data_IF_111187871165
#
_entry.id   IF_111187871165
#
_cell.length_a   1.000
_cell.length_b   1.000
_cell.length_c   1.000
_cell.angle_alpha   90.00
_cell.angle_beta   90.00
_cell.angle_gamma   90.00
#
_symmetry.space_group_name_H-M   'P 1'
#
loop_
_entity.id
_entity.type
_entity.pdbx_description
1 polymer ?
#
# COMPACT_ATOMS: atom_id res chain seq x y z
N UNK A 1 -32.32 36.12 -6.50
CA UNK A 1 -31.66 35.92 -5.30
C UNK A 1 -31.46 34.34 -5.52
N UNK A 2 -29.90 34.22 -5.49
CA UNK A 2 -29.64 32.78 -5.21
C UNK A 2 -30.07 32.21 -3.98
N UNK A 3 -30.92 31.27 -4.12
CA UNK A 3 -30.80 30.50 -2.86
C UNK A 3 -29.91 29.26 -2.88
N UNK A 4 -29.24 29.54 -1.54
CA UNK A 4 -28.22 28.75 -1.26
C UNK A 4 -28.42 27.21 -0.65
N UNK A 5 -28.88 26.28 -1.76
CA UNK A 5 -28.97 25.35 -1.69
C UNK A 5 -27.90 24.25 -1.15
N UNK A 6 -27.05 24.74 -0.55
CA UNK A 6 -25.97 23.44 0.13
C UNK A 6 -26.43 23.01 0.97
N UNK A 7 -27.17 23.72 1.47
CA UNK A 7 -28.24 22.76 2.66
C UNK A 7 -29.51 21.49 2.42
N UNK A 8 -29.46 22.18 0.91
CA UNK A 8 -30.30 20.52 0.48
C UNK A 8 -30.06 19.61 -0.14
N UNK A 9 -28.44 20.05 -0.60
CA UNK A 9 -27.85 18.98 -1.52
C UNK A 9 -28.24 17.56 -1.02
N UNK A 10 -28.54 16.64 -2.01
CA UNK A 10 -28.28 15.41 -1.69
C UNK A 10 -26.55 14.43 -1.49
N UNK A 11 -26.62 14.42 -0.29
CA UNK A 11 -25.36 13.18 -0.13
C UNK A 11 -24.77 12.49 -1.47
N UNK A 12 -23.89 12.81 -1.95
CA UNK A 12 -23.12 11.40 -2.55
C UNK A 12 -22.86 10.30 -1.93
N UNK A 13 -22.77 10.36 -0.44
CA UNK A 13 -23.01 8.97 0.22
C UNK A 13 -23.86 9.20 1.36
N UNK A 14 -24.78 8.28 1.15
CA UNK A 14 -25.60 7.76 2.36
C UNK A 14 -25.41 8.03 3.53
N UNK A 15 -26.27 8.86 4.64
CA UNK A 15 -25.63 9.02 5.56
C UNK A 15 -27.13 8.30 6.04
N UNK A 16 -26.99 7.30 7.32
CA UNK A 16 -27.91 6.93 7.90
C UNK A 16 -28.87 8.19 8.68
N UNK A 17 -30.45 8.27 8.42
CA UNK A 17 -31.00 9.08 9.06
C UNK A 17 -31.68 8.78 10.66
N UNK A 18 -31.07 9.15 11.76
CA UNK A 18 -31.57 8.78 13.10
C UNK A 18 -32.69 8.44 13.16
N UNK A 19 -33.11 8.57 12.54
CA UNK A 19 -35.10 8.99 12.29
C UNK A 19 -36.23 7.56 11.87
N UNK A 20 -34.83 6.65 10.55
CA UNK A 20 -35.56 5.84 10.05
C UNK A 20 -34.87 4.48 10.61
N UNK A 21 -34.77 3.94 11.62
CA UNK A 21 -34.42 2.37 12.13
C UNK A 21 -35.06 1.26 11.25
N UNK A 22 -35.19 1.26 10.00
CA UNK A 22 -35.79 0.08 8.52
C UNK A 22 -34.77 -0.13 7.86
N UNK A 23 -34.27 -1.39 7.89
CA UNK A 23 -33.66 -2.35 7.14
C UNK A 23 -32.52 -1.70 6.07
N UNK A 24 -31.28 -1.88 7.16
CA UNK A 24 -30.04 -1.67 6.05
C UNK A 24 -29.66 -0.34 5.14
N UNK A 25 -29.83 0.41 5.95
CA UNK A 25 -29.02 1.72 6.14
C UNK A 25 -27.68 1.73 5.93
N UNK A 26 -26.40 0.79 5.62
CA UNK A 26 -25.19 0.80 5.88
C UNK A 26 -24.71 2.11 5.24
N UNK A 27 -24.10 3.25 6.30
CA UNK A 27 -23.60 4.10 5.64
C UNK A 27 -22.74 4.02 4.93
N UNK A 28 -22.73 4.16 3.54
CA UNK A 28 -21.81 4.19 1.96
C UNK A 28 -20.58 5.19 2.66
N UNK A 29 -19.87 4.72 3.34
CA UNK A 29 -18.88 5.67 3.63
C UNK A 29 -17.71 5.38 2.39
N UNK A 30 -17.14 7.23 2.31
CA UNK A 30 -16.42 7.38 1.09
C UNK A 30 -14.84 6.18 1.11
N UNK A 31 -15.03 5.41 0.26
CA UNK A 31 -13.32 4.74 0.76
C UNK A 31 -12.43 5.47 1.33
N UNK A 32 -11.09 4.94 1.52
CA UNK A 32 -10.15 5.28 1.98
C UNK A 32 -9.09 5.30 1.25
N UNK A 33 -7.99 5.77 0.54
CA UNK A 33 -6.80 5.15 0.37
C UNK A 33 -5.60 5.52 1.11
N UNK A 34 -4.81 3.88 1.37
CA UNK A 34 -3.91 3.97 2.28
C UNK A 34 -2.61 4.03 1.26
N UNK A 35 -1.38 4.93 1.44
CA UNK A 35 -0.01 4.79 0.91
C UNK A 35 0.54 3.61 2.15
N UNK A 36 1.58 2.77 0.78
CA UNK A 36 2.26 1.63 1.75
C UNK A 36 3.67 1.65 1.33
N UNK A 37 4.33 0.97 1.53
CA UNK A 37 5.21 0.66 0.86
C UNK A 37 6.39 -0.12 1.83
N UNK A 38 7.17 -1.14 1.53
CA UNK A 38 8.36 -2.03 1.58
C UNK A 38 10.11 -1.30 1.61
N UNK A 39 10.84 -1.93 1.82
CA UNK A 39 11.99 -1.74 2.35
C UNK A 39 12.78 -2.91 2.86
N UNK A 40 13.29 -4.11 1.65
CA UNK A 40 13.28 -5.27 1.91
C UNK A 40 11.78 -5.78 2.65
N UNK A 41 11.65 -7.00 3.44
CA UNK A 41 10.61 -7.04 4.39
C UNK A 41 10.09 -6.42 5.73
N UNK A 42 10.45 -5.42 5.58
CA UNK A 42 9.67 -4.03 6.33
C UNK A 42 8.49 -3.10 5.62
N UNK A 43 7.41 -3.17 5.84
CA UNK A 43 6.63 -2.86 5.58
C UNK A 43 6.18 -1.05 6.56
N UNK A 44 5.99 -0.29 5.27
CA UNK A 44 5.43 1.32 6.23
C UNK A 44 4.00 2.06 5.76
N UNK A 45 3.46 2.27 6.54
CA UNK A 45 2.16 3.28 6.29
C UNK A 45 2.40 4.83 6.21
N UNK A 46 2.07 5.07 5.72
CA UNK A 46 2.38 6.74 5.73
C UNK A 46 3.61 7.31 5.25
N UNK A 47 4.33 6.89 4.25
CA UNK A 47 6.16 6.97 4.16
C UNK A 47 6.20 8.35 3.78
N UNK A 48 6.98 8.97 4.79
CA UNK A 48 7.81 10.37 4.40
C UNK A 48 8.38 10.40 3.29
N UNK A 49 8.35 11.35 2.66
CA UNK A 49 9.28 11.37 1.44
C UNK A 49 10.55 10.74 1.58
N UNK A 50 11.75 11.07 2.52
CA UNK A 50 12.33 10.56 2.55
C UNK A 50 12.91 8.74 2.13
N UNK A 51 11.86 8.40 3.04
CA UNK A 51 11.53 6.97 3.10
C UNK A 51 11.41 6.44 2.15
N UNK A 52 10.30 7.09 0.83
CA UNK A 52 10.11 6.95 -0.61
C UNK A 52 10.64 6.80 -1.87
N UNK A 53 11.75 7.46 -1.06
CA UNK A 53 13.10 7.58 -2.01
C UNK A 53 13.80 6.38 -1.91
N UNK A 54 14.06 5.50 -0.66
CA UNK A 54 14.62 4.31 -0.45
C UNK A 54 13.32 2.81 -1.33
N UNK A 55 12.15 3.00 -1.15
CA UNK A 55 11.54 2.14 -1.32
C UNK A 55 12.10 0.87 -2.28
N UNK A 56 11.48 0.06 -1.88
CA UNK A 56 11.60 -0.95 -2.98
C UNK A 56 10.16 -0.92 -4.22
N UNK A 57 9.01 -0.62 -2.97
CA UNK A 57 7.93 -0.83 -3.86
C UNK A 57 6.86 0.04 -2.66
N UNK A 58 6.12 0.91 -3.89
CA UNK A 58 5.12 1.96 -3.07
C UNK A 58 3.89 1.17 -3.91
N UNK A 59 2.52 1.28 -2.83
CA UNK A 59 0.83 0.73 -3.29
C UNK A 59 0.51 1.72 -2.53
N UNK A 60 -0.37 2.57 -3.59
CA UNK A 60 -1.96 2.90 -3.04
C UNK A 60 -3.02 1.44 -3.33
N UNK A 61 -3.29 1.63 -1.78
CA UNK A 61 -4.58 0.77 -1.58
C UNK A 61 -5.48 1.29 -1.01
N UNK A 62 -6.80 1.07 -2.35
CA UNK A 62 -7.91 1.50 -1.88
C UNK A 62 -8.98 1.00 -0.85
N UNK A 63 -9.68 1.12 -0.03
CA UNK A 63 -10.69 0.08 0.75
C UNK A 63 -11.87 0.64 1.17
N UNK A 64 -12.72 0.12 1.10
CA UNK A 64 -14.18 0.28 1.74
C UNK A 64 -14.72 -0.62 2.47
N UNK A 65 -15.90 -0.30 2.96
CA UNK A 65 -16.97 -1.15 3.93
C UNK A 65 -18.00 -1.86 2.72
N UNK A 66 -17.83 -3.38 3.20
CA UNK A 66 -18.34 -3.81 2.39
C UNK A 66 -19.74 -4.37 3.29
N UNK A 67 -21.20 -4.75 2.28
CA UNK A 67 -21.94 -5.68 3.06
C UNK A 67 -21.11 -6.79 2.96
N UNK A 68 -21.71 -7.52 4.27
CA UNK A 68 -21.41 -9.08 4.42
C UNK A 68 -22.45 -10.44 3.45
N UNK A 69 -22.16 -10.54 2.19
CA UNK A 69 -23.33 -11.08 1.47
C UNK A 69 -22.87 -12.93 1.99
N UNK A 70 -21.86 -12.62 2.69
CA UNK A 70 -21.46 -14.25 3.04
C UNK A 70 -22.77 -14.79 4.37
N UNK A 71 -23.19 -13.43 5.47
CA UNK A 71 -23.42 -13.88 6.54
C UNK A 71 -24.93 -14.55 6.03
N UNK A 72 -25.29 -14.98 5.47
CA UNK A 72 -26.50 -16.25 5.28
C UNK A 72 -26.08 -17.58 5.24
N UNK A 73 -25.11 -17.70 5.60
CA UNK A 73 -24.79 -19.25 5.92
C UNK A 73 -24.12 -19.90 7.01
N UNK A 74 -23.42 -19.05 7.76
CA UNK A 74 -22.83 -19.09 9.20
C UNK A 74 -23.72 -19.32 9.85
N UNK A 75 -24.45 -19.63 10.41
CA UNK A 75 -25.16 -20.40 11.82
C UNK A 75 -24.07 -20.32 13.21
N UNK A 76 -22.65 -19.38 13.47
CA UNK A 76 -22.13 -19.19 14.43
C UNK A 76 -23.04 -18.75 15.75
N UNK A 77 -23.29 -20.01 16.70
CA UNK A 77 -23.66 -19.99 17.99
C UNK A 77 -22.67 -19.68 18.85
N UNK A 78 -21.86 -18.83 19.03
CA UNK A 78 -21.74 -18.13 20.75
C UNK A 78 -21.37 -16.65 20.75
N UNK A 79 -22.74 -15.80 21.31
CA UNK A 79 -22.71 -14.96 21.49
C UNK A 79 -22.50 -14.39 22.87
N UNK A 80 -21.25 -14.39 22.52
CA UNK A 80 -20.75 -13.33 23.73
C UNK A 80 -19.15 -12.68 23.81
N UNK A 81 -19.46 -11.26 23.92
CA UNK A 81 -18.51 -10.04 24.17
C UNK A 81 -17.46 -10.17 23.35
N UNK A 82 -17.98 -9.19 21.63
CA UNK A 82 -17.10 -8.71 21.14
C UNK A 82 -17.28 -7.86 19.67
N UNK A 83 -17.29 -6.28 20.22
CA UNK A 83 -17.70 -5.66 19.01
C UNK A 83 -18.18 -5.77 17.45
N UNK A 84 -19.06 -5.02 16.92
CA UNK A 84 -19.56 -6.07 15.36
C UNK A 84 -18.04 -5.54 14.87
N UNK A 85 -17.41 -6.13 13.83
CA UNK A 85 -16.70 -6.66 13.08
C UNK A 85 -16.83 -5.97 11.61
N UNK A 86 -16.31 -4.77 11.10
CA UNK A 86 -16.66 -4.17 10.12
C UNK A 86 -16.01 -5.06 8.99
N UNK A 87 -16.17 -5.51 7.81
CA UNK A 87 -16.48 -5.87 7.16
C UNK A 87 -15.50 -5.10 5.78
N UNK A 88 -14.18 -5.06 5.99
CA UNK A 88 -13.04 -4.26 5.01
C UNK A 88 -13.69 -5.22 3.38
N UNK A 89 -13.83 -4.36 2.86
CA UNK A 89 -13.31 -5.32 0.69
C UNK A 89 -12.51 -4.17 0.58
N UNK A 90 -11.08 -4.99 -0.18
CA UNK A 90 -10.62 -4.21 -1.21
C UNK A 90 -11.09 -3.58 -2.08
N UNK A 91 -10.67 -2.85 -2.87
CA UNK A 91 -11.23 -2.34 -3.82
C UNK A 91 -10.49 -2.37 -5.26
N UNK A 92 -9.30 -1.71 -4.87
CA UNK A 92 -8.68 -1.38 -6.05
C UNK A 92 -7.09 -1.13 -5.45
N UNK A 93 -5.87 -1.76 -5.91
CA UNK A 93 -4.24 -1.42 -5.43
C UNK A 93 -3.48 -1.04 -7.08
N UNK A 94 -3.12 -0.44 -6.58
CA UNK A 94 -2.17 0.66 -7.87
C UNK A 94 -1.03 0.52 -6.97
N UNK A 95 -0.14 0.01 -7.88
CA UNK A 95 1.75 0.53 -7.98
C UNK A 95 1.74 1.83 -8.23
N UNK A 96 2.75 2.56 -7.22
CA UNK A 96 3.59 3.60 -7.23
C UNK A 96 4.53 3.28 -7.93
N UNK A 97 5.41 4.07 -8.86
CA UNK A 97 6.69 3.84 -9.35
C UNK A 97 8.13 4.73 -8.23
N UNK A 98 8.33 4.47 -7.27
CA UNK A 98 8.85 4.94 -6.15
C UNK A 98 10.36 5.86 -6.61
N UNK A 99 10.85 6.61 -6.34
CA UNK A 99 11.81 7.35 -7.00
C UNK A 99 12.93 6.78 -7.49
N UNK A 100 13.81 5.45 -6.00
CA UNK A 100 14.48 4.79 -6.15
C UNK A 100 14.92 3.49 -7.66
N UNK A 101 13.53 3.33 -7.96
CA UNK A 101 13.66 2.70 -9.45
C UNK A 101 13.75 3.87 -10.91
N UNK A 102 13.46 5.24 -10.03
CA UNK A 102 13.70 6.09 -11.46
C UNK A 102 15.31 6.49 -11.76
N UNK A 103 16.43 5.78 -10.84
CA UNK A 103 17.47 6.32 -10.34
C UNK A 103 18.34 4.86 -11.52
N UNK A 104 19.00 5.11 -12.77
CA UNK A 104 19.75 3.79 -14.07
C UNK A 104 20.65 3.39 -12.91
N UNK A 105 20.83 1.87 -13.04
CA UNK A 105 21.66 1.11 -11.70
C UNK A 105 22.96 1.60 -12.57
N UNK A 106 24.14 2.17 -11.42
CA UNK A 106 25.43 2.90 -11.90
C UNK A 106 26.42 1.26 -12.22
N UNK A 107 26.99 1.88 -12.90
CA UNK A 107 27.98 0.82 -13.68
C UNK A 107 29.19 0.84 -13.08
N UNK A 108 29.09 -0.83 -12.01
CA UNK A 108 30.72 -0.48 -11.02
C UNK A 108 31.75 -0.21 -11.89
N UNK A 109 33.02 0.25 -11.84
CA UNK A 109 33.83 1.00 -12.58
C UNK A 109 34.81 -0.70 -12.32
N UNK A 110 34.75 -1.48 -11.93
CA UNK A 110 35.29 -2.82 -12.10
C UNK A 110 34.76 -3.65 -13.78
N UNK A 111 33.28 -3.10 -13.97
CA UNK A 111 33.04 -3.40 -15.04
C UNK A 111 32.64 -2.56 -15.93
N UNK A 112 33.45 -0.90 -16.02
CA UNK A 112 33.51 -0.04 -16.85
C UNK A 112 34.70 -0.53 -17.91
N UNK A 113 34.39 -0.60 -19.06
CA UNK A 113 35.59 -1.13 -20.21
C UNK A 113 36.50 0.45 -20.62
N UNK A 114 36.21 1.34 -19.77
CA UNK A 114 36.81 2.53 -19.38
C UNK A 114 38.12 2.83 -18.77
N UNK A 115 37.29 1.81 -18.03
CA UNK A 115 38.33 2.15 -16.58
C UNK A 115 39.59 1.13 -16.76
N UNK A 116 39.99 0.31 -17.49
CA UNK A 116 40.88 -0.52 -17.71
C UNK A 116 41.88 -0.48 -18.86
N UNK A 117 41.97 1.28 -18.95
CA UNK A 117 42.68 1.73 -20.16
C UNK A 117 44.03 0.25 -20.68
N UNK A 118 43.26 0.42 -22.16
CA UNK A 118 43.43 0.05 -23.29
C UNK A 118 45.06 -1.37 -23.62
N UNK A 119 44.66 -2.02 -22.17
CA UNK A 119 45.65 -3.64 -21.64
C UNK A 119 45.12 -4.60 -21.13
N UNK A 120 43.70 -4.33 -20.54
CA UNK A 120 42.71 -5.80 -20.39
C UNK A 120 42.79 -6.96 -21.25
N UNK A 121 43.27 -7.69 -21.29
CA UNK A 121 43.15 -8.95 -21.98
C UNK A 121 41.49 -9.61 -22.55
N UNK A 122 40.96 -9.31 -23.42
CA UNK A 122 39.78 -9.42 -24.09
C UNK A 122 38.65 -10.79 -23.56
N UNK A 123 38.98 -11.40 -22.11
CA UNK A 123 38.56 -12.43 -21.71
C UNK A 123 37.45 -11.97 -20.53
N UNK A 124 37.41 -10.85 -19.79
CA UNK A 124 36.88 -10.36 -19.00
C UNK A 124 35.08 -10.63 -19.20
N UNK A 125 34.53 -10.44 -20.31
CA UNK A 125 33.65 -10.42 -21.01
C UNK A 125 32.46 -11.93 -20.70
N UNK A 126 33.89 -12.60 -20.14
CA UNK A 126 33.05 -14.11 -20.04
C UNK A 126 32.89 -14.62 -18.63
N UNK A 127 33.30 -14.17 -17.35
CA UNK A 127 33.55 -14.50 -15.89
C UNK A 127 32.15 -14.05 -15.55
N UNK A 128 31.48 -15.44 -15.39
CA UNK A 128 30.29 -15.27 -14.20
C UNK A 128 30.26 -14.77 -13.01
N UNK A 129 31.67 -14.50 -12.56
CA UNK A 129 31.81 -13.13 -11.58
C UNK A 129 31.71 -11.92 -11.53
N UNK A 130 31.68 -11.43 -12.93
CA UNK A 130 31.68 -9.85 -12.92
C UNK A 130 30.17 -9.90 -12.47
N UNK A 131 29.06 -10.56 -13.13
CA UNK A 131 27.88 -10.07 -12.83
C UNK A 131 27.47 -10.19 -11.47
N UNK A 132 28.18 -10.75 -10.58
CA UNK A 132 27.94 -11.06 -9.21
C UNK A 132 28.50 -9.93 -8.62
N UNK A 133 29.29 -9.00 -9.10
CA UNK A 133 29.81 -8.02 -9.04
C UNK A 133 28.84 -6.47 -8.98
N UNK A 134 28.17 -6.73 -9.67
CA UNK A 134 26.93 -5.62 -10.00
C UNK A 134 25.63 -6.32 -8.83
N UNK A 135 25.57 -7.40 -8.07
CA UNK A 135 24.41 -7.66 -7.59
C UNK A 135 24.89 -7.97 -6.30
N UNK A 136 26.27 -8.01 -5.71
CA UNK A 136 26.98 -7.86 -4.27
C UNK A 136 26.55 -6.77 -3.71
N UNK A 137 25.89 -6.92 -2.75
CA UNK A 137 25.43 -6.01 -1.44
C UNK A 137 26.67 -5.27 -0.85
N UNK A 138 27.30 -4.18 -1.08
CA UNK A 138 28.64 -3.58 -0.48
C UNK A 138 27.78 -2.41 0.83
N UNK A 139 28.71 -3.14 2.06
CA UNK A 139 28.19 -2.64 3.40
C UNK A 139 28.68 -0.91 2.94
N UNK A 140 27.14 -0.14 3.01
CA UNK A 140 27.23 1.02 3.82
C UNK A 140 27.01 1.74 2.58
N UNK A 141 26.99 1.14 1.44
CA UNK A 141 26.40 1.71 -0.30
C UNK A 141 24.77 0.70 -0.42
N UNK A 142 23.86 2.18 -0.64
CA UNK A 142 22.84 2.38 -0.86
C UNK A 142 23.02 1.66 -2.60
N UNK A 143 21.84 1.03 -2.78
CA UNK A 143 22.04 0.28 -4.13
C UNK A 143 20.17 0.53 -4.43
N UNK A 144 20.29 0.74 -6.09
CA UNK A 144 18.67 1.08 -6.64
C UNK A 144 18.03 -0.29 -6.39
N UNK A 145 17.06 -1.09 -6.26
CA UNK A 145 16.54 -2.00 -6.41
C UNK A 145 16.36 -2.93 -7.67
N UNK A 146 16.99 -3.75 -8.19
CA UNK A 146 16.61 -4.34 -8.95
C UNK A 146 15.57 -5.40 -9.22
N UNK A 147 14.58 -4.97 -10.11
CA UNK A 147 13.61 -6.29 -10.71
C UNK A 147 12.88 -5.45 -9.98
N UNK A 148 11.42 -6.34 -9.85
CA UNK A 148 10.02 -6.27 -9.56
C UNK A 148 10.03 -6.85 -7.85
N UNK A 149 8.47 -5.83 -7.56
CA UNK A 149 8.34 -5.93 -6.08
C UNK A 149 8.26 -7.49 -5.66
N UNK A 150 8.47 -8.02 -4.69
CA UNK A 150 7.81 -10.02 -4.36
C UNK A 150 6.45 -9.96 -4.15
N UNK A 151 5.68 -10.97 -4.94
CA UNK A 151 4.45 -10.74 -4.65
C UNK A 151 3.91 -11.18 -3.12
N UNK A 152 4.58 -11.94 -2.70
CA UNK A 152 5.01 -12.21 -1.07
C UNK A 152 4.44 -10.85 -0.47
N UNK A 153 5.45 -9.93 -0.64
CA UNK A 153 5.31 -8.90 0.23
C UNK A 153 4.14 -7.75 -0.55
N UNK A 154 3.28 -7.81 -1.10
CA UNK A 154 2.22 -7.50 -1.82
C UNK A 154 1.04 -7.94 -0.81
N UNK A 155 1.30 -8.95 -0.91
CA UNK A 155 0.36 -10.15 -0.34
C UNK A 155 -0.14 -9.45 1.39
N UNK A 156 1.58 -9.60 1.87
CA UNK A 156 1.63 -9.34 3.39
C UNK A 156 1.25 -7.89 4.14
N UNK A 157 1.04 -6.99 3.07
CA UNK A 157 1.01 -5.81 2.58
C UNK A 157 -0.81 -5.53 2.85
N UNK A 158 -1.43 -5.83 1.88
CA UNK A 158 -3.00 -5.78 1.62
C UNK A 158 -3.60 -6.77 3.00
N UNK A 159 -2.55 -7.80 3.39
CA UNK A 159 -3.11 -8.95 4.82
C UNK A 159 -3.08 -7.70 5.73
N UNK A 160 -1.96 -6.93 5.90
CA UNK A 160 -1.73 -6.35 6.89
C UNK A 160 -2.53 -4.97 6.92
N UNK A 161 -3.08 -4.51 5.71
CA UNK A 161 -4.05 -3.61 5.80
C UNK A 161 -5.60 -4.01 6.04
N UNK A 162 -5.51 -4.77 5.77
CA UNK A 162 -7.32 -5.76 5.82
C UNK A 162 -7.81 -6.28 7.57
N UNK A 163 -6.50 -7.27 8.13
CA UNK A 163 -6.66 -7.53 9.24
C UNK A 163 -7.85 -6.82 10.26
N UNK A 164 -8.20 -7.90 10.84
CA UNK A 164 -9.08 -7.25 12.09
C UNK A 164 -7.81 -6.31 12.96
N UNK A 165 -8.54 -4.58 13.32
CA UNK A 165 -7.78 -4.54 13.70
C UNK A 165 -6.32 -3.66 13.19
N UNK A 166 -6.08 -3.76 11.98
CA UNK A 166 -5.09 -3.32 11.03
C UNK A 166 -5.34 -2.09 10.96
N UNK A 167 -4.74 -1.50 10.19
CA UNK A 167 -4.14 -0.37 9.28
C UNK A 167 -5.89 0.59 9.15
N UNK A 168 -6.44 -0.07 8.24
CA UNK A 168 -7.94 0.68 7.77
C UNK A 168 -9.22 0.60 8.85
N UNK A 169 -8.59 -0.50 9.39
CA UNK A 169 -9.71 -0.62 10.38
C UNK A 169 -9.57 0.55 11.64
N UNK A 170 -8.23 0.77 12.17
CA UNK A 170 -7.50 2.20 13.04
C UNK A 170 -7.88 3.41 12.41
N UNK A 171 -7.49 3.32 11.16
CA UNK A 171 -7.83 4.95 10.21
C UNK A 171 -9.01 4.65 10.43
N UNK A 172 -10.40 4.28 10.04
CA UNK A 172 -11.64 4.11 9.49
C UNK A 172 -12.34 4.81 11.22
N UNK A 173 -11.89 3.71 12.14
CA UNK A 173 -12.37 4.48 13.91
C UNK A 173 -11.79 5.83 13.97
N UNK A 174 -10.68 6.04 13.64
CA UNK A 174 -10.38 7.72 13.43
C UNK A 174 -10.96 8.19 13.29
N UNK A 175 -11.54 8.28 11.73
CA UNK A 175 -12.42 9.08 11.22
C UNK A 175 -13.48 9.23 11.82
N UNK A 176 -14.26 8.15 12.56
CA UNK A 176 -15.30 8.27 13.47
C UNK A 176 -15.41 9.01 14.35
N UNK A 177 -14.36 9.25 14.99
CA UNK A 177 -14.20 10.59 16.06
C UNK A 177 -13.92 11.98 15.94
N UNK A 178 -14.40 12.47 14.39
CA UNK A 178 -14.23 13.59 13.70
C UNK A 178 -15.53 13.86 13.39
N UNK A 179 -16.12 14.92 14.91
CA UNK A 179 -16.89 15.57 14.93
C UNK A 179 -17.32 16.84 13.33
N UNK A 180 -18.55 16.67 12.78
CA UNK A 180 -18.45 17.19 11.58
C UNK A 180 -19.25 18.80 11.87
N UNK A 181 -18.09 19.54 11.92
CA UNK A 181 -18.93 21.49 12.67
C UNK A 181 -19.53 22.10 11.63
#
# INVERSE_FOLDING_TARGET
MFDDDWAASQFIYPRADSSSASIASTTSRPPITLLVMAVGDNIIFDPSKEELAVADCALAVSVGEGIDDDAKTAMDIDADTKSDARVLRLLSVRTIDPPSRLTAPGVPNAVNAAAWGQGGNGNAAKEMGLRAAETGDVEGVWKAPRGGSKIGIINTMVEKILEKGGVADEVLEGLDGVELA
#
